data_IF_075314198225
#
_entry.id   IF_075314198225
#
_cell.length_a   1.000
_cell.length_b   1.000
_cell.length_c   1.000
_cell.angle_alpha   90.00
_cell.angle_beta   90.00
_cell.angle_gamma   90.00
#
_symmetry.space_group_name_H-M   'P 1'
#
loop_
_entity.id
_entity.type
_entity.pdbx_description
1 polymer ?
#
# COMPACT_ATOMS: atom_id res chain seq x y z
N UNK A 1 39.85 26.04 -12.40
CA UNK A 1 38.12 26.03 -12.31
C UNK A 1 38.40 25.82 -10.54
N UNK A 2 37.22 26.44 -9.85
CA UNK A 2 37.52 26.97 -8.33
C UNK A 2 36.48 25.41 -7.56
N UNK A 3 37.22 24.96 -6.27
CA UNK A 3 37.47 23.91 -5.94
C UNK A 3 35.65 23.68 -5.34
N UNK A 4 35.24 24.91 -5.27
CA UNK A 4 33.73 25.30 -4.38
C UNK A 4 32.65 24.90 -5.69
N UNK A 5 32.94 25.42 -6.98
CA UNK A 5 32.43 25.06 -8.02
C UNK A 5 32.29 23.53 -8.24
N UNK A 6 33.44 22.48 -8.26
CA UNK A 6 33.35 21.35 -8.48
C UNK A 6 32.68 20.60 -7.54
N UNK A 7 32.40 21.36 -5.72
CA UNK A 7 31.75 20.29 -4.86
C UNK A 7 30.22 20.36 -4.97
N UNK A 8 29.90 21.72 -5.59
CA UNK A 8 28.35 21.75 -5.96
C UNK A 8 27.62 21.30 -7.01
N UNK A 9 28.69 20.81 -8.45
CA UNK A 9 28.39 20.45 -9.10
C UNK A 9 28.52 18.64 -8.62
N UNK A 10 28.90 18.02 -7.77
CA UNK A 10 29.14 16.77 -7.14
C UNK A 10 27.20 16.34 -6.52
N UNK A 11 27.10 17.73 -5.62
CA UNK A 11 25.79 17.94 -4.72
C UNK A 11 24.90 17.62 -5.83
N UNK A 12 24.98 19.13 -6.68
CA UNK A 12 23.78 18.66 -7.79
C UNK A 12 23.73 17.06 -8.67
N UNK A 13 24.55 16.34 -8.69
CA UNK A 13 24.60 15.11 -9.25
C UNK A 13 23.82 14.29 -8.60
N UNK A 14 24.32 14.31 -7.11
CA UNK A 14 24.16 13.04 -5.94
C UNK A 14 22.59 13.83 -5.99
N UNK A 15 21.88 14.49 -5.94
CA UNK A 15 20.53 14.99 -5.43
C UNK A 15 19.52 14.58 -6.67
N UNK A 16 20.45 14.62 -8.22
CA UNK A 16 19.41 13.88 -9.40
C UNK A 16 19.58 12.64 -8.91
N UNK A 17 20.23 11.86 -8.58
CA UNK A 17 20.72 10.83 -8.62
C UNK A 17 19.40 9.86 -7.39
N UNK A 18 19.38 11.02 -6.37
CA UNK A 18 18.56 10.26 -5.30
C UNK A 18 17.23 11.12 -5.40
N UNK A 19 16.61 11.75 -6.76
CA UNK A 19 15.94 12.06 -6.74
C UNK A 19 14.58 11.15 -7.71
N UNK A 20 16.10 10.82 -8.84
CA UNK A 20 15.42 9.63 -9.67
C UNK A 20 14.98 8.03 -8.70
N UNK A 21 15.92 7.94 -7.76
CA UNK A 21 15.46 6.90 -6.93
C UNK A 21 14.26 7.50 -6.20
N UNK A 22 13.69 8.07 -5.31
CA UNK A 22 12.62 8.73 -4.83
C UNK A 22 11.73 8.68 -5.93
N UNK A 23 11.43 9.23 -7.04
CA UNK A 23 10.56 8.98 -7.91
C UNK A 23 10.03 7.37 -8.17
N UNK A 24 11.21 6.94 -8.55
CA UNK A 24 10.96 4.96 -8.84
C UNK A 24 10.58 4.37 -7.25
N UNK A 25 10.81 4.85 -6.50
CA UNK A 25 10.30 4.39 -5.05
C UNK A 25 8.75 4.74 -4.63
N UNK A 26 8.20 5.94 -5.47
CA UNK A 26 6.82 6.40 -5.46
C UNK A 26 6.48 5.46 -6.41
N UNK A 27 6.74 5.45 -8.02
CA UNK A 27 6.45 4.29 -8.99
C UNK A 27 5.93 3.28 -8.31
N UNK A 28 6.73 2.65 -7.23
CA UNK A 28 6.93 1.58 -6.67
C UNK A 28 5.87 1.00 -5.81
N UNK A 29 5.51 2.36 -5.04
CA UNK A 29 4.59 2.23 -3.77
C UNK A 29 3.07 2.22 -4.71
N UNK A 30 3.12 3.05 -5.36
CA UNK A 30 1.68 3.00 -6.54
C UNK A 30 1.73 1.67 -6.88
N UNK A 31 2.30 1.19 -7.62
CA UNK A 31 1.65 -0.70 -7.96
C UNK A 31 1.39 -1.21 -6.93
N UNK A 32 2.04 -1.06 -5.58
CA UNK A 32 1.62 -2.10 -4.63
C UNK A 32 0.40 -1.29 -4.13
N UNK A 33 -0.13 -0.46 -4.33
CA UNK A 33 -1.20 0.32 -3.86
C UNK A 33 -2.09 0.00 -4.70
N UNK A 34 -2.34 -0.92 -5.62
CA UNK A 34 -3.18 -1.09 -7.24
C UNK A 34 -3.02 -2.93 -6.90
N UNK A 35 -2.29 -3.28 -6.60
CA UNK A 35 -2.28 -4.60 -5.93
C UNK A 35 -2.92 -4.90 -5.17
N UNK A 36 -3.27 -3.78 -3.80
CA UNK A 36 -4.01 -3.79 -2.56
C UNK A 36 -5.43 -3.44 -2.94
N UNK A 37 -5.52 -2.68 -3.93
CA UNK A 37 -7.26 -2.34 -4.33
C UNK A 37 -7.22 -3.68 -4.81
N UNK A 38 -6.40 -4.33 -6.08
CA UNK A 38 -7.00 -6.11 -6.25
C UNK A 38 -7.51 -7.03 -5.21
N UNK A 39 -6.78 -7.00 -3.95
CA UNK A 39 -6.72 -7.76 -2.99
C UNK A 39 -8.03 -7.34 -2.57
N UNK A 40 -8.27 -6.43 -1.75
CA UNK A 40 -9.47 -5.96 -1.29
C UNK A 40 -10.51 -6.02 -2.18
N UNK A 41 -10.76 -6.28 -3.15
CA UNK A 41 -11.77 -6.58 -4.44
C UNK A 41 -11.69 -7.81 -4.21
N UNK A 42 -11.09 -8.87 -4.59
CA UNK A 42 -11.37 -10.58 -4.50
C UNK A 42 -11.53 -10.53 -3.18
N UNK A 43 -10.85 -9.91 -2.04
CA UNK A 43 -11.73 -10.30 -0.68
C UNK A 43 -13.06 -10.45 -0.60
N UNK A 44 -13.66 -8.87 -0.92
CA UNK A 44 -15.19 -9.45 -0.87
C UNK A 44 -15.54 -9.96 -1.39
N UNK A 45 -15.56 -10.06 -2.95
CA UNK A 45 -15.76 -10.66 -3.68
C UNK A 45 -15.38 -12.81 -3.20
N UNK A 46 -14.68 -12.87 -2.72
CA UNK A 46 -14.46 -14.38 -2.02
C UNK A 46 -15.69 -14.31 -0.86
N UNK A 47 -16.09 -13.25 0.31
CA UNK A 47 -16.47 -13.22 1.20
C UNK A 47 -18.11 -13.14 0.58
N UNK A 48 -18.38 -12.78 -0.47
CA UNK A 48 -20.16 -12.82 -0.87
C UNK A 48 -19.93 -14.31 -1.74
N UNK A 49 -18.96 -14.86 -1.94
CA UNK A 49 -18.92 -16.28 -2.58
C UNK A 49 -19.21 -17.45 -1.31
N UNK A 50 -19.03 -17.04 -0.90
CA UNK A 50 -18.81 -17.94 1.01
C UNK A 50 -19.96 -17.95 1.43
N UNK A 51 -20.68 -16.71 1.77
CA UNK A 51 -21.61 -16.19 2.05
C UNK A 51 -23.04 -16.78 1.11
N UNK A 52 -23.15 -17.25 -0.07
CA UNK A 52 -23.80 -17.58 -0.67
C UNK A 52 -24.06 -19.29 -0.43
N UNK A 53 -22.71 -19.65 -0.51
CA UNK A 53 -22.92 -20.94 -0.31
C UNK A 53 -23.24 -21.56 0.89
N UNK A 54 -23.02 -20.33 2.40
CA UNK A 54 -23.32 -20.97 3.49
C UNK A 54 -25.01 -20.87 3.24
N UNK A 55 -25.60 -20.10 2.79
CA UNK A 55 -26.92 -20.00 2.49
C UNK A 55 -27.63 -21.06 1.91
N UNK A 56 -27.12 -21.48 0.78
CA UNK A 56 -26.92 -22.84 0.13
C UNK A 56 -27.22 -24.14 0.66
N UNK A 57 -26.28 -24.02 1.74
CA UNK A 57 -26.13 -25.07 2.64
C UNK A 57 -27.00 -25.23 3.94
N UNK A 58 -27.31 -24.45 4.17
CA UNK A 58 -28.50 -23.97 4.78
C UNK A 58 -30.07 -24.38 4.42
N UNK A 59 -30.52 -24.49 3.37
CA UNK A 59 -31.14 -25.14 2.61
C UNK A 59 -31.69 -26.13 2.32
N UNK A 60 -30.40 -27.18 2.17
CA UNK A 60 -30.49 -28.20 1.78
C UNK A 60 -30.04 -29.21 3.16
N UNK A 61 -28.96 -28.73 4.12
CA UNK A 61 -29.38 -29.57 5.45
C UNK A 61 -29.59 -29.07 6.75
N UNK A 62 -30.72 -29.79 7.10
CA UNK A 62 -31.48 -28.75 8.37
C UNK A 62 -31.84 -30.02 9.55
N UNK A 63 -32.15 -29.82 10.14
CA UNK A 63 -32.05 -30.26 11.58
C UNK A 63 -31.06 -29.91 12.60
N UNK A 64 -31.30 -30.15 14.37
CA UNK A 64 -30.98 -30.22 14.94
C UNK A 64 -29.42 -30.00 15.18
N UNK A 65 -28.42 -31.04 14.93
CA UNK A 65 -27.14 -31.32 14.60
C UNK A 65 -26.74 -30.15 13.37
N UNK A 66 -27.39 -29.94 12.37
CA UNK A 66 -27.18 -29.20 11.15
C UNK A 66 -27.08 -27.41 11.58
N UNK A 67 -28.42 -27.01 12.64
CA UNK A 67 -28.46 -25.93 13.01
C UNK A 67 -26.73 -25.21 13.82
N UNK A 68 -26.05 -26.23 14.95
CA UNK A 68 -25.29 -26.34 15.32
C UNK A 68 -23.69 -25.65 14.64
N UNK A 69 -23.71 -27.12 13.69
CA UNK A 69 -22.66 -26.68 12.94
C UNK A 69 -22.84 -25.50 11.39
N UNK A 70 -23.86 -24.82 11.31
CA UNK A 70 -24.21 -23.70 10.86
C UNK A 70 -23.57 -22.48 11.44
N UNK A 71 -24.07 -22.72 12.75
CA UNK A 71 -23.60 -21.51 13.74
C UNK A 71 -21.66 -21.59 13.96
N UNK A 72 -21.55 -22.62 13.90
CA UNK A 72 -19.87 -23.05 14.02
C UNK A 72 -19.39 -22.34 12.68
N UNK A 73 -19.67 -22.90 11.57
CA UNK A 73 -19.59 -21.98 10.49
C UNK A 73 -19.47 -20.54 9.72
N UNK A 74 -20.48 -20.35 10.27
CA UNK A 74 -20.79 -18.87 10.38
C UNK A 74 -19.72 -17.70 11.60
N UNK A 75 -19.38 -18.39 12.56
CA UNK A 75 -18.81 -18.12 13.46
C UNK A 75 -17.32 -18.00 12.53
N UNK A 76 -16.46 -18.97 12.17
CA UNK A 76 -15.49 -19.42 11.68
C UNK A 76 -15.13 -18.57 10.53
N UNK A 77 -16.56 -18.13 9.56
CA UNK A 77 -16.22 -17.34 8.35
C UNK A 77 -15.75 -15.88 8.84
N UNK A 78 -16.91 -15.20 9.97
CA UNK A 78 -16.66 -14.22 10.56
C UNK A 78 -15.70 -13.79 11.14
N UNK A 79 -14.73 -14.96 11.81
CA UNK A 79 -13.39 -14.34 12.36
C UNK A 79 -12.27 -14.18 11.62
N UNK A 80 -12.36 -15.04 10.15
CA UNK A 80 -11.34 -15.24 8.99
C UNK A 80 -11.70 -13.67 8.58
N UNK A 81 -13.11 -13.09 8.40
CA UNK A 81 -13.34 -11.58 7.62
C UNK A 81 -12.32 -11.06 8.14
N UNK A 82 -12.72 -10.82 9.22
CA UNK A 82 -12.41 -9.84 10.37
C UNK A 82 -10.74 -9.74 9.94
N UNK A 83 -10.48 -10.99 10.41
CA UNK A 83 -8.67 -10.81 10.15
C UNK A 83 -8.08 -10.72 9.30
N UNK A 84 -8.66 -11.16 8.29
CA UNK A 84 -8.24 -10.47 6.78
C UNK A 84 -8.57 -9.09 6.44
N UNK A 85 -9.96 -9.04 6.94
CA UNK A 85 -9.97 -7.62 6.76
C UNK A 85 -9.02 -6.49 7.31
N UNK A 86 -8.57 -6.38 8.24
CA UNK A 86 -7.60 -5.80 9.23
C UNK A 86 -6.44 -5.83 8.90
N UNK A 87 -5.86 -7.29 7.94
CA UNK A 87 -4.78 -6.93 7.52
C UNK A 87 -4.80 -6.51 6.37
N UNK A 88 -5.75 -6.35 5.30
CA UNK A 88 -6.07 -5.38 4.21
C UNK A 88 -5.62 -4.22 4.62
N UNK A 89 -6.44 -3.96 5.82
CA UNK A 89 -6.73 -2.48 6.17
C UNK A 89 -5.11 -1.64 6.72
N UNK A 90 -4.54 -2.01 7.44
CA UNK A 90 -2.95 -2.12 7.95
C UNK A 90 -2.34 -1.95 7.17
N UNK A 91 -2.01 -2.77 5.93
CA UNK A 91 -1.79 -2.76 5.02
C UNK A 91 -1.48 -1.53 4.11
N UNK A 92 -2.62 -1.46 3.57
CA UNK A 92 -3.50 -0.24 2.98
C UNK A 92 -2.44 1.17 3.74
N UNK A 93 -2.91 0.94 5.27
CA UNK A 93 -2.46 2.60 5.73
C UNK A 93 -0.84 2.36 5.71
N UNK A 94 0.12 1.48 5.61
CA UNK A 94 1.42 1.04 5.35
C UNK A 94 2.12 1.76 4.29
N UNK A 95 1.34 1.19 3.17
CA UNK A 95 1.53 2.28 1.77
C UNK A 95 1.04 2.84 1.93
N UNK A 96 -0.18 3.91 1.84
CA UNK A 96 -0.40 5.19 2.33
C UNK A 96 0.79 6.19 3.17
N UNK A 97 1.31 5.58 4.03
CA UNK A 97 2.28 6.28 5.01
C UNK A 97 3.84 6.18 4.29
N UNK A 98 4.00 5.41 3.45
CA UNK A 98 5.22 5.16 2.51
C UNK A 98 5.03 5.73 1.66
N UNK A 99 4.16 6.14 0.83
CA UNK A 99 4.02 7.02 -0.15
C UNK A 99 4.33 8.24 0.25
N UNK A 100 3.35 9.04 1.37
CA UNK A 100 3.46 10.11 1.73
C UNK A 100 4.87 10.61 2.42
N UNK A 101 5.76 9.29 2.82
CA UNK A 101 6.94 9.46 3.26
C UNK A 101 7.97 10.18 2.06
N UNK A 102 7.76 8.80 0.69
CA UNK A 102 8.07 9.18 -0.43
C UNK A 102 8.17 10.47 -1.04
N UNK A 103 7.02 10.98 -1.38
CA UNK A 103 6.64 12.70 -1.43
C UNK A 103 7.03 13.54 -1.09
N UNK A 104 7.38 13.36 0.02
CA UNK A 104 8.02 14.55 1.07
C UNK A 104 9.49 14.47 0.88
N UNK A 105 9.99 13.26 0.76
CA UNK A 105 11.27 13.22 0.42
C UNK A 105 11.72 13.70 -0.81
N UNK A 106 11.05 13.64 -1.73
CA UNK A 106 10.92 14.42 -2.97
C UNK A 106 10.89 15.52 -3.18
N UNK A 107 10.02 15.99 -2.36
CA UNK A 107 9.47 17.85 -2.11
C UNK A 107 11.20 18.54 -1.64
N UNK A 108 11.36 17.51 -0.53
CA UNK A 108 12.77 18.14 0.02
C UNK A 108 14.43 18.09 -0.89
N UNK A 109 14.04 17.06 -1.80
CA UNK A 109 15.20 16.99 -2.39
C UNK A 109 15.07 18.49 -3.51
N UNK A 110 13.59 18.40 -3.87
CA UNK A 110 13.35 19.72 -4.72
C UNK A 110 13.87 20.90 -4.34
N UNK A 111 13.46 21.15 -3.09
CA UNK A 111 13.74 22.45 -2.42
C UNK A 111 15.86 22.52 -2.56
N UNK A 112 16.14 21.13 -1.97
CA UNK A 112 17.49 21.08 -1.85
C UNK A 112 18.17 21.64 -3.64
N UNK A 113 17.85 20.74 -4.17
CA UNK A 113 18.18 21.32 -5.88
C UNK A 113 18.24 22.47 -6.08
N UNK A 114 17.36 23.51 -6.00
CA UNK A 114 16.47 24.23 -6.24
C UNK A 114 17.36 25.49 -5.50
N UNK A 115 17.22 25.36 -4.63
CA UNK A 115 18.65 26.52 -3.52
C UNK A 115 20.01 26.10 -4.16
N UNK A 116 20.52 24.89 -4.43
CA UNK A 116 22.19 24.49 -4.53
C UNK A 116 22.29 25.24 -5.87
N UNK A 117 21.16 25.20 -7.35
CA UNK A 117 21.04 26.04 -8.14
C UNK A 117 21.19 27.60 -8.67
N UNK A 118 20.64 28.10 -7.62
CA UNK A 118 20.51 29.31 -7.07
C UNK A 118 22.07 29.99 -6.36
N UNK A 119 22.87 28.82 -5.84
CA UNK A 119 24.09 29.43 -5.50
C UNK A 119 25.08 28.91 -6.71
N UNK A 120 25.14 28.21 -7.79
CA UNK A 120 25.49 27.95 -8.68
C UNK A 120 25.26 29.18 -9.52
N UNK A 121 24.57 29.94 -9.77
CA UNK A 121 24.04 30.60 -10.53
C UNK A 121 24.76 32.40 -9.93
N UNK A 122 25.34 32.18 -8.53
CA UNK A 122 26.08 33.70 -7.97
C UNK A 122 27.56 33.53 -8.17
#
# INVERSE_FOLDING_TARGET
>A
MDSAHSQLEQQLQQIKKAKITAETDVDQTRRKQNEQDWLEEDSDQLTQEKRMLLDFLRSGWQGEEASGFHRYLEEQQHEESVAWKKDLQDKRTDLDKELQENKNRLHALGTKQATLQKEWSK
#
